data_IF_515375797263
#
_entry.id   IF_515375797263
#
_cell.length_a   1.000
_cell.length_b   1.000
_cell.length_c   1.000
_cell.angle_alpha   90.00
_cell.angle_beta   90.00
_cell.angle_gamma   90.00
#
_symmetry.space_group_name_H-M   'P 1'
#
loop_
_entity.id
_entity.type
_entity.pdbx_description
1 polymer ?
#
# COMPACT_ATOMS: atom_id res chain seq x y z
N UNK A 1 -2.03 8.33 9.15
CA UNK A 1 -2.44 8.23 7.85
C UNK A 1 -4.11 7.97 7.35
N UNK A 2 -4.11 8.48 7.04
CA UNK A 2 -6.34 8.18 6.38
C UNK A 2 -5.99 7.15 5.64
N UNK A 3 -6.75 6.00 6.14
CA UNK A 3 -7.22 4.79 4.92
C UNK A 3 -7.36 4.89 3.52
N UNK A 4 -8.38 6.10 3.68
CA UNK A 4 -8.60 6.58 2.41
C UNK A 4 -7.28 7.27 1.59
N UNK A 5 -6.41 7.24 1.89
CA UNK A 5 -5.05 7.83 0.99
C UNK A 5 -4.51 6.48 0.39
N UNK A 6 -4.72 5.04 0.79
CA UNK A 6 -4.47 3.92 0.33
C UNK A 6 -4.88 3.46 -0.86
N UNK A 7 -6.09 3.85 -1.32
CA UNK A 7 -7.18 3.45 -1.99
C UNK A 7 -7.12 4.04 -3.25
N UNK A 8 -6.70 5.21 -3.80
CA UNK A 8 -6.36 5.50 -4.91
C UNK A 8 -5.35 5.26 -5.50
N UNK A 9 -4.78 3.92 -5.87
CA UNK A 9 -4.07 3.31 -6.37
C UNK A 9 -4.24 3.14 -7.76
N UNK A 10 -3.07 3.88 -8.37
CA UNK A 10 -3.73 3.73 -9.96
C UNK A 10 -4.21 4.84 -10.68
N UNK A 11 -4.43 5.85 -10.10
CA UNK A 11 -5.02 7.45 -10.42
C UNK A 11 -4.44 8.78 -10.25
N UNK A 12 -3.40 8.78 -9.85
CA UNK A 12 -2.60 10.10 -8.96
C UNK A 12 -2.48 10.80 -10.42
N UNK A 13 -2.12 10.61 -11.86
CA UNK A 13 -1.92 10.51 -12.97
C UNK A 13 -2.80 11.00 -14.18
N UNK A 14 -3.76 10.17 -13.22
CA UNK A 14 -5.13 10.78 -14.24
C UNK A 14 -5.06 9.79 -15.78
N UNK A 15 -5.83 10.53 -16.60
CA UNK A 15 -5.79 10.12 -18.10
C UNK A 15 -3.86 9.91 -18.62
N UNK A 16 -3.06 9.98 -17.86
CA UNK A 16 -1.73 9.93 -18.74
C UNK A 16 -1.82 8.59 -18.24
N UNK A 17 -1.56 7.98 -17.80
CA UNK A 17 -1.08 6.67 -17.41
C UNK A 17 -2.35 5.51 -18.30
N UNK A 18 -2.33 4.16 -18.45
CA UNK A 18 -2.65 3.26 -19.04
C UNK A 18 -2.33 2.00 -18.01
N UNK A 19 -3.41 1.09 -18.26
CA UNK A 19 -2.79 -0.05 -17.34
C UNK A 19 -1.83 -0.91 -18.27
N UNK A 20 -0.74 -1.73 -17.36
CA UNK A 20 0.51 -2.13 -18.34
C UNK A 20 0.30 -3.82 -18.35
N UNK A 21 0.50 -3.93 -19.51
CA UNK A 21 -0.02 -5.55 -20.12
C UNK A 21 1.92 -6.46 -18.63
N UNK A 22 1.41 -7.47 -18.86
CA UNK A 22 1.80 -8.30 -17.73
C UNK A 22 3.62 -8.37 -18.30
N UNK A 23 3.58 -8.72 -19.56
CA UNK A 23 4.90 -9.08 -20.54
C UNK A 23 5.56 -7.77 -20.36
N UNK A 24 5.04 -6.36 -20.49
CA UNK A 24 5.67 -5.14 -20.23
C UNK A 24 6.46 -4.60 -18.78
N UNK A 25 5.71 -5.27 -17.97
CA UNK A 25 6.15 -4.60 -16.76
C UNK A 25 7.77 -4.78 -16.50
N UNK A 26 8.65 -6.38 -16.88
CA UNK A 26 9.90 -5.79 -16.49
C UNK A 26 10.26 -5.60 -17.41
N UNK A 27 10.57 -5.18 -18.34
CA UNK A 27 11.10 -4.61 -19.87
C UNK A 27 10.91 -2.77 -19.15
N UNK A 28 10.10 -2.98 -18.83
CA UNK A 28 9.49 -1.20 -18.53
C UNK A 28 10.61 -1.29 -17.21
N UNK A 29 10.23 -1.85 -16.04
CA UNK A 29 11.00 -1.41 -14.38
C UNK A 29 12.77 -1.36 -15.18
N UNK A 30 13.22 -2.04 -15.77
CA UNK A 30 14.87 -2.24 -16.21
C UNK A 30 14.94 -1.16 -16.59
N UNK A 31 13.77 -0.61 -17.45
CA UNK A 31 14.88 0.84 -18.13
C UNK A 31 14.78 1.82 -17.36
N UNK A 32 13.38 1.99 -16.08
CA UNK A 32 13.22 2.62 -15.25
C UNK A 32 14.25 2.87 -13.88
N UNK A 33 14.86 1.72 -13.75
CA UNK A 33 16.13 1.82 -12.46
C UNK A 33 17.15 1.93 -13.55
N UNK A 34 17.57 1.91 -14.91
CA UNK A 34 18.60 2.46 -15.28
C UNK A 34 18.60 3.67 -15.38
N UNK A 35 17.25 4.49 -15.84
CA UNK A 35 17.23 6.07 -15.71
C UNK A 35 17.06 6.77 -14.37
N UNK A 36 17.01 5.92 -12.97
CA UNK A 36 16.69 6.46 -11.86
C UNK A 36 18.05 6.34 -11.35
N UNK A 37 19.01 5.22 -11.91
CA UNK A 37 20.80 5.21 -11.07
C UNK A 37 21.35 5.98 -12.13
N UNK A 38 20.92 6.75 -13.23
CA UNK A 38 21.61 7.88 -14.25
C UNK A 38 21.48 8.97 -13.02
N UNK A 39 20.53 9.02 -12.91
CA UNK A 39 20.50 10.68 -12.23
C UNK A 39 20.77 10.55 -10.38
N UNK A 40 20.73 9.38 -10.07
CA UNK A 40 21.56 9.29 -8.95
C UNK A 40 22.50 8.57 -9.07
N UNK A 41 23.95 8.65 -9.00
CA UNK A 41 24.87 7.77 -9.29
C UNK A 41 25.70 7.46 -8.02
N UNK A 42 25.10 7.87 -7.01
CA UNK A 42 25.57 7.99 -5.86
C UNK A 42 24.48 6.84 -5.06
N UNK A 43 23.63 6.99 -4.94
CA UNK A 43 22.64 5.91 -5.06
C UNK A 43 22.71 3.85 -5.04
N UNK A 44 22.29 3.53 -4.20
CA UNK A 44 22.48 2.01 -5.17
C UNK A 44 21.12 1.74 -5.40
N UNK A 45 20.97 1.92 -6.54
CA UNK A 45 19.57 1.49 -7.18
C UNK A 45 19.29 -0.10 -8.01
N UNK A 46 19.31 -0.97 -7.44
CA UNK A 46 19.53 -2.13 -8.06
C UNK A 46 18.19 -2.51 -8.18
N UNK A 47 17.88 -3.77 -8.71
CA UNK A 47 16.65 -4.43 -9.09
C UNK A 47 16.32 -4.91 -7.81
N UNK A 48 16.94 -5.84 -7.26
CA UNK A 48 16.63 -6.58 -6.26
C UNK A 48 16.53 -5.74 -4.93
N UNK A 49 16.47 -4.66 -4.83
CA UNK A 49 15.95 -3.70 -3.99
C UNK A 49 14.53 -3.25 -3.83
N UNK A 50 13.81 -3.28 -5.23
CA UNK A 50 12.61 -3.25 -5.42
C UNK A 50 11.94 -3.84 -5.76
N UNK A 51 10.74 -4.79 -4.69
CA UNK A 51 10.01 -5.96 -4.88
C UNK A 51 8.75 -5.36 -5.51
N UNK A 52 8.41 -5.93 -6.33
CA UNK A 52 6.89 -5.79 -6.63
C UNK A 52 5.99 -6.06 -5.77
N UNK A 53 4.96 -5.65 -5.72
CA UNK A 53 3.73 -5.90 -4.15
C UNK A 53 2.40 -6.01 -4.90
N UNK A 54 1.64 -6.27 -3.85
CA UNK A 54 0.41 -5.79 -4.58
C UNK A 54 -0.21 -6.56 -5.47
N UNK A 55 -1.05 -6.34 -6.55
CA UNK A 55 -1.65 -7.06 -7.58
C UNK A 55 -1.03 -7.14 -9.06
N UNK A 56 0.90 -6.26 -8.98
CA UNK A 56 1.51 -6.13 -10.10
C UNK A 56 1.87 -7.85 -10.58
N UNK A 57 1.07 -7.98 -11.92
CA UNK A 57 1.79 -9.16 -13.01
C UNK A 57 0.89 -10.22 -12.48
N UNK A 58 -0.36 -10.29 -11.57
CA UNK A 58 -0.89 -11.65 -11.07
C UNK A 58 -2.62 -11.88 -12.25
N UNK A 59 -2.39 -10.54 -12.87
CA UNK A 59 -3.36 -10.64 -14.10
C UNK A 59 -2.58 -10.50 -15.18
N UNK A 60 -3.39 -10.36 -16.32
CA UNK A 60 -3.02 -10.38 -17.34
C UNK A 60 -2.32 -8.82 -17.50
N UNK A 61 -3.33 -7.71 -17.48
CA UNK A 61 -2.67 -6.78 -16.96
C UNK A 61 -2.85 -5.93 -15.49
N UNK A 62 -1.78 -4.85 -15.18
CA UNK A 62 -1.83 -4.09 -14.14
C UNK A 62 -1.72 -2.19 -14.47
N UNK A 63 -2.91 -2.03 -12.95
CA UNK A 63 -3.27 -0.53 -12.96
C UNK A 63 -2.05 0.31 -12.94
N UNK A 64 -1.24 -0.40 -12.33
CA UNK A 64 0.23 0.41 -11.56
C UNK A 64 1.10 -0.63 -11.27
N UNK A 65 2.05 -0.04 -11.18
CA UNK A 65 3.37 -1.08 -10.36
C UNK A 65 3.68 -0.65 -8.72
N UNK A 66 3.34 -1.41 -8.04
CA UNK A 66 3.32 -1.11 -6.60
C UNK A 66 4.69 -1.52 -6.14
N UNK A 67 5.81 -1.19 -5.54
CA UNK A 67 6.94 -1.44 -5.61
C UNK A 67 7.53 -1.31 -4.18
N UNK A 68 7.23 -2.20 -3.56
CA UNK A 68 8.34 -2.28 -1.74
C UNK A 68 9.55 -1.82 -1.53
N UNK A 69 9.96 -1.32 -1.01
CA UNK A 69 11.31 -0.58 -0.89
C UNK A 69 11.66 -0.75 0.45
N UNK A 70 13.08 -1.50 0.82
CA UNK A 70 13.02 -1.55 2.52
C UNK A 70 14.01 -0.13 2.84
N UNK A 71 13.71 0.74 3.71
CA UNK A 71 13.93 1.53 4.30
C UNK A 71 15.52 1.95 4.81
N UNK A 72 15.38 0.80 4.76
CA UNK A 72 17.18 0.48 5.60
C UNK A 72 17.92 0.41 4.07
N UNK A 73 17.60 0.13 3.23
CA UNK A 73 18.16 0.06 1.67
C UNK A 73 18.41 1.28 0.79
N UNK A 74 17.76 2.11 0.88
CA UNK A 74 17.53 3.51 0.37
C UNK A 74 18.47 4.09 1.58
N UNK A 75 18.40 4.36 2.52
CA UNK A 75 19.04 4.87 3.64
C UNK A 75 19.82 3.94 4.72
N UNK A 76 20.56 3.14 4.66
CA UNK A 76 21.40 2.39 5.46
C UNK A 76 21.75 2.73 6.68
N UNK A 77 21.97 4.38 6.64
CA UNK A 77 22.64 4.43 8.10
C UNK A 77 21.36 5.54 8.61
N UNK A 78 20.33 5.20 8.05
CA UNK A 78 19.00 5.95 8.48
C UNK A 78 18.85 7.50 8.14
N UNK A 79 17.74 8.20 7.81
CA UNK A 79 17.19 9.00 7.50
C UNK A 79 17.88 10.48 8.13
N UNK A 80 19.25 11.40 7.47
CA UNK A 80 19.51 12.18 7.93
C UNK A 80 20.30 13.11 6.75
N UNK A 81 20.34 14.72 6.82
CA UNK A 81 20.99 15.40 6.59
C UNK A 81 22.36 15.13 5.68
N UNK A 82 22.94 14.05 6.06
CA UNK A 82 24.09 13.47 5.75
C UNK A 82 23.70 12.15 4.84
N UNK A 83 23.13 11.35 5.25
CA UNK A 83 22.54 10.33 3.98
C UNK A 83 21.57 10.72 2.76
N UNK A 84 20.87 11.29 3.38
CA UNK A 84 19.96 12.09 1.67
C UNK A 84 21.32 12.81 0.85
N UNK A 85 21.94 13.23 1.16
CA UNK A 85 23.33 13.29 -0.01
C UNK A 85 23.55 12.76 -0.90
N UNK A 86 23.37 10.89 -0.74
CA UNK A 86 23.59 9.91 -1.70
C UNK A 86 22.36 10.22 -2.85
N UNK A 87 21.49 10.87 -2.47
CA UNK A 87 20.10 11.37 -3.53
C UNK A 87 20.51 12.35 -4.10
N UNK A 88 21.33 13.14 -3.75
CA UNK A 88 21.97 14.44 -4.68
C UNK A 88 20.98 15.72 -3.93
N UNK A 89 20.94 15.36 -2.83
CA UNK A 89 20.09 16.38 -1.84
C UNK A 89 20.67 16.86 -1.37
N UNK A 90 21.05 18.25 -1.16
CA UNK A 90 21.91 19.25 -0.08
C UNK A 90 21.51 19.28 1.31
N UNK A 91 22.53 19.06 2.53
CA UNK A 91 22.07 19.08 3.37
C UNK A 91 21.29 20.02 4.34
N UNK A 92 21.33 21.27 4.04
CA UNK A 92 20.79 22.63 4.19
C UNK A 92 19.27 22.54 3.84
N UNK A 93 19.18 22.27 2.52
CA UNK A 93 17.83 21.87 1.73
C UNK A 93 16.72 20.98 3.00
N UNK A 94 17.39 19.86 2.85
CA UNK A 94 16.98 18.89 3.79
C UNK A 94 16.18 19.09 5.49
N UNK A 95 17.46 19.71 5.50
CA UNK A 95 16.79 20.97 7.58
C UNK A 95 15.90 21.90 7.22
N UNK A 96 16.42 22.56 6.36
CA UNK A 96 14.81 23.15 5.82
C UNK A 96 13.28 23.10 5.55
N UNK A 97 13.45 22.02 4.47
CA UNK A 97 12.57 21.21 4.54
C UNK A 97 11.57 20.60 5.12
N UNK A 98 12.70 19.67 5.82
CA UNK A 98 12.24 18.97 7.41
C UNK A 98 11.64 19.97 8.49
N UNK A 99 11.76 21.06 9.36
CA UNK A 99 11.42 22.17 9.74
C UNK A 99 10.25 22.61 9.69
N UNK A 100 9.81 22.71 8.38
CA UNK A 100 8.35 22.97 7.78
C UNK A 100 7.90 22.07 7.68
N UNK A 101 7.76 20.62 7.67
CA UNK A 101 7.26 19.96 7.78
C UNK A 101 6.69 19.66 9.04
N UNK A 102 7.67 19.70 10.02
CA UNK A 102 7.49 19.23 11.53
C UNK A 102 6.76 19.99 11.98
N UNK A 103 6.73 21.74 11.36
CA UNK A 103 5.75 22.43 11.84
C UNK A 103 3.99 22.45 11.30
N UNK A 104 4.04 21.61 10.45
CA UNK A 104 2.50 21.46 10.25
C UNK A 104 2.24 20.04 10.50
N UNK A 105 2.95 19.25 10.90
CA UNK A 105 2.99 17.42 11.19
C UNK A 105 2.69 17.66 13.01
N UNK A 106 1.63 17.91 13.43
CA UNK A 106 1.06 17.53 14.54
C UNK A 106 1.25 16.38 15.52
N UNK A 107 0.86 15.43 14.41
CA UNK A 107 1.27 13.79 15.32
C UNK A 107 2.20 12.74 15.17
N UNK A 108 3.10 13.39 13.82
CA UNK A 108 4.02 12.37 12.96
C UNK A 108 5.28 12.36 14.03
N UNK A 109 5.67 11.23 14.02
CA UNK A 109 7.22 11.45 14.43
C UNK A 109 8.49 11.56 13.18
N UNK A 110 9.24 12.28 14.37
CA UNK A 110 10.37 12.97 13.11
C UNK A 110 11.37 11.93 12.25
N UNK A 111 11.20 10.50 12.86
CA UNK A 111 11.32 9.81 11.46
C UNK A 111 10.38 9.63 10.22
N UNK A 112 8.82 9.85 10.27
CA UNK A 112 7.90 9.81 9.06
C UNK A 112 8.18 11.21 8.50
N UNK A 113 8.55 12.38 9.33
CA UNK A 113 8.43 13.53 9.11
C UNK A 113 10.41 13.39 7.64
N UNK A 114 11.23 13.05 8.56
CA UNK A 114 12.04 12.54 7.83
C UNK A 114 12.12 11.80 6.22
N UNK A 115 11.37 10.78 6.83
CA UNK A 115 11.03 10.02 5.54
C UNK A 115 10.31 10.45 4.38
N UNK A 116 9.33 11.43 4.56
CA UNK A 116 8.59 12.78 3.96
C UNK A 116 9.59 13.00 3.14
N UNK A 117 10.34 14.02 3.87
CA UNK A 117 11.20 15.11 3.56
C UNK A 117 12.33 14.47 2.49
N UNK A 118 12.77 13.49 2.39
CA UNK A 118 13.11 12.78 1.86
C UNK A 118 12.93 12.26 0.15
N UNK A 119 11.88 11.98 0.53
CA UNK A 119 10.92 11.66 -0.86
C UNK A 119 10.37 12.46 -1.45
N UNK A 120 10.27 13.52 -0.57
CA UNK A 120 9.70 14.95 -1.40
C UNK A 120 10.99 15.58 -2.09
N UNK A 121 11.94 15.61 -1.54
CA UNK A 121 12.68 16.17 -2.76
C UNK A 121 13.88 15.09 -3.24
N UNK A 122 14.00 13.83 -3.46
CA UNK A 122 13.88 12.89 -4.13
C UNK A 122 13.09 13.14 -5.48
N UNK A 123 11.65 13.56 -5.18
CA UNK A 123 10.63 13.57 -6.20
C UNK A 123 10.77 15.02 -6.72
N UNK A 124 11.36 15.74 -6.55
CA UNK A 124 11.78 16.82 -7.30
C UNK A 124 12.83 16.97 -7.98
N UNK A 125 13.83 16.61 -7.23
CA UNK A 125 15.09 16.09 -8.30
C UNK A 125 15.12 15.37 -9.34
N UNK A 126 14.21 14.30 -9.30
CA UNK A 126 13.94 13.48 -10.57
C UNK A 126 13.53 14.16 -11.53
N UNK A 127 12.38 15.06 -11.11
CA UNK A 127 11.52 15.75 -11.86
C UNK A 127 12.37 17.16 -12.80
N UNK A 128 13.68 17.40 -12.34
CA UNK A 128 14.36 18.10 -12.71
C UNK A 128 15.50 17.47 -13.93
N UNK A 129 15.75 16.36 -13.28
CA UNK A 129 16.83 15.91 -13.50
C UNK A 129 16.80 14.49 -14.88
N UNK A 130 15.63 13.46 -14.17
CA UNK A 130 14.94 12.24 -15.46
C UNK A 130 14.35 13.06 -16.05
N UNK A 131 14.32 12.46 -17.39
CA UNK A 131 13.68 13.45 -19.03
C UNK A 131 12.65 12.25 -19.32
N UNK A 132 12.40 11.11 -18.75
CA UNK A 132 11.13 10.00 -18.91
C UNK A 132 10.08 9.75 -17.23
N UNK A 133 10.93 10.36 -16.52
CA UNK A 133 10.31 9.73 -14.97
C UNK A 133 9.89 11.56 -14.32
N UNK A 134 8.07 10.94 -14.27
CA UNK A 134 7.33 12.23 -13.90
C UNK A 134 6.88 11.68 -12.42
N UNK A 135 7.15 13.04 -11.24
CA UNK A 135 6.94 12.20 -9.95
C UNK A 135 5.99 12.99 -9.44
N UNK A 136 5.14 12.93 -8.21
CA UNK A 136 4.18 13.97 -7.66
C UNK A 136 4.41 14.32 -6.14
N UNK A 137 5.47 14.96 -5.98
CA UNK A 137 6.05 15.43 -4.60
C UNK A 137 4.34 16.05 -3.93
N UNK A 138 3.58 16.75 -4.29
CA UNK A 138 2.95 17.05 -3.47
C UNK A 138 1.78 16.04 -3.29
N UNK A 139 2.36 14.93 -3.51
CA UNK A 139 1.01 13.66 -3.10
C UNK A 139 2.02 12.95 -2.15
N UNK A 140 3.16 12.99 -1.98
CA UNK A 140 3.97 12.44 -1.21
C UNK A 140 3.38 11.94 0.12
N UNK A 141 3.53 11.02 0.73
CA UNK A 141 3.45 10.64 2.70
C UNK A 141 4.70 9.91 2.99
N UNK A 142 5.08 10.30 4.30
CA UNK A 142 5.62 9.05 5.14
C UNK A 142 5.75 7.55 4.58
N UNK A 143 6.34 7.25 3.96
CA UNK A 143 6.76 6.28 3.38
C UNK A 143 6.39 5.87 1.71
N UNK A 144 5.61 6.70 0.88
CA UNK A 144 5.02 6.72 0.02
C UNK A 144 5.32 7.66 -1.46
N UNK A 145 6.00 7.34 -2.49
CA UNK A 145 6.37 8.33 -3.54
C UNK A 145 5.37 7.96 -4.79
N UNK A 146 5.16 8.81 -5.88
CA UNK A 146 4.72 8.31 -6.83
C UNK A 146 4.57 8.92 -8.40
N UNK A 147 5.27 8.07 -9.03
CA UNK A 147 5.99 8.63 -10.50
C UNK A 147 5.22 7.78 -11.63
N UNK A 148 5.46 8.57 -13.05
CA UNK A 148 5.31 7.73 -14.07
C UNK A 148 6.20 7.76 -14.70
N UNK A 149 6.27 6.64 -15.56
CA UNK A 149 6.92 6.12 -16.37
C UNK A 149 6.55 5.75 -17.76
N UNK A 150 7.26 5.57 -19.19
CA UNK A 150 6.67 5.37 -19.99
C UNK A 150 6.39 3.49 -20.22
N UNK A 151 5.79 3.04 -20.40
CA UNK A 151 5.48 1.58 -20.61
C UNK A 151 6.74 0.93 -21.81
N UNK A 152 7.48 0.16 -21.52
CA UNK A 152 8.60 -0.36 -22.67
C UNK A 152 7.82 -2.10 -23.07
N UNK A 153 8.04 -2.77 -24.49
CA UNK A 153 7.50 -4.05 -24.79
C UNK A 153 8.64 -4.98 -24.20
N UNK A 154 8.88 -5.85 -24.60
CA UNK A 154 9.72 -7.08 -24.65
C UNK A 154 10.87 -6.92 -25.72
N UNK A 155 10.93 -6.19 -26.69
CA UNK A 155 11.75 -5.69 -27.32
C UNK A 155 12.42 -4.07 -27.11
N UNK A 156 11.95 -3.88 -26.04
CA UNK A 156 12.44 -2.46 -25.81
C UNK A 156 12.35 -0.92 -26.36
N UNK A 157 10.84 -1.14 -27.19
CA UNK A 157 10.20 -0.02 -27.52
C UNK A 157 9.57 0.56 -26.86
N UNK A 158 9.57 1.90 -27.05
CA UNK A 158 8.33 2.97 -25.78
C UNK A 158 7.42 2.61 -26.89
N UNK A 159 6.46 2.52 -25.99
CA UNK A 159 4.82 2.27 -26.64
C UNK A 159 4.55 3.43 -26.36
N UNK A 160 4.93 4.79 -25.99
CA UNK A 160 4.36 6.26 -25.67
C UNK A 160 3.19 6.43 -25.09
N UNK A 161 2.84 5.56 -24.14
CA UNK A 161 2.19 5.34 -22.74
C UNK A 161 2.98 5.37 -21.68
N UNK A 162 2.17 6.06 -20.58
CA UNK A 162 2.72 5.98 -19.13
C UNK A 162 1.79 4.69 -18.23
N UNK A 163 2.95 4.48 -17.40
CA UNK A 163 2.24 3.50 -16.37
C UNK A 163 2.28 4.52 -14.68
N UNK A 164 1.78 4.11 -14.29
CA UNK A 164 2.24 4.73 -12.72
C UNK A 164 3.27 3.60 -12.07
N UNK A 165 3.83 4.17 -11.53
CA UNK A 165 5.04 2.99 -10.70
C UNK A 165 5.27 3.90 -8.91
N UNK A 166 4.83 3.32 -7.91
CA UNK A 166 4.28 3.89 -6.27
C UNK A 166 5.44 3.03 -5.52
N UNK A 167 6.19 3.87 -4.81
CA UNK A 167 7.28 3.36 -4.49
C UNK A 167 6.34 3.26 -2.91
N UNK A 168 6.75 2.23 -2.15
CA UNK A 168 6.44 2.02 -0.85
C UNK A 168 7.62 1.67 -0.02
N UNK A 169 7.99 2.37 1.00
CA UNK A 169 9.16 2.45 1.42
C UNK A 169 8.76 2.33 3.30
N UNK A 170 9.48 1.24 3.40
CA UNK A 170 9.30 0.93 4.89
C UNK A 170 10.00 -0.40 5.54
N UNK A 171 9.43 -1.12 6.30
CA UNK A 171 10.09 -2.05 6.63
C UNK A 171 9.76 -3.23 5.85
N UNK A 172 10.67 -4.00 4.78
CA UNK A 172 9.96 -4.51 3.96
C UNK A 172 9.34 -6.29 3.91
N UNK A 173 9.36 -6.64 5.26
CA UNK A 173 8.58 -8.03 5.58
C UNK A 173 6.80 -7.31 5.97
N UNK A 174 6.92 -6.12 6.72
CA UNK A 174 5.79 -5.50 6.72
C UNK A 174 4.91 -5.13 5.22
N UNK A 175 5.83 -4.68 4.84
CA UNK A 175 4.94 -4.23 3.05
C UNK A 175 4.47 -5.69 2.53
N UNK A 176 5.61 -6.54 2.25
CA UNK A 176 4.99 -7.93 1.65
C UNK A 176 3.83 -8.36 2.42
N UNK A 177 4.04 -7.77 3.95
CA UNK A 177 2.75 -8.57 4.86
C UNK A 177 1.53 -8.03 4.55
N UNK A 178 1.54 -6.94 4.28
CA UNK A 178 0.40 -5.49 3.82
C UNK A 178 -0.35 -5.72 2.60
N UNK A 179 0.83 -6.09 2.02
CA UNK A 179 0.42 -5.97 0.18
C UNK A 179 -0.07 -7.40 -0.16
N UNK A 180 -0.25 -8.55 0.57
CA UNK A 180 -0.15 -9.76 -0.27
C UNK A 180 -1.50 -9.53 -0.82
N UNK A 181 -1.65 -10.40 -1.87
CA UNK A 181 -2.98 -10.76 -2.46
C UNK A 181 -2.72 -11.62 -3.08
N UNK A 182 -2.87 -12.80 -2.21
CA UNK A 182 -2.77 -14.26 -2.79
C UNK A 182 -4.16 -14.75 -3.32
N UNK A 183 -5.57 -13.80 -3.18
CA UNK A 183 -6.52 -14.28 -3.85
C UNK A 183 -6.88 -13.56 -5.32
N UNK A 184 -6.22 -12.92 -5.41
CA UNK A 184 -6.16 -11.51 -6.83
C UNK A 184 -5.15 -12.55 -7.90
N UNK A 185 -6.74 -12.69 -9.18
CA UNK A 185 -5.68 -13.79 -10.19
C UNK A 185 -6.37 -13.63 -11.07
N UNK A 186 -6.64 -14.54 -12.46
CA UNK A 186 -7.55 -14.39 -13.28
C UNK A 186 -9.01 -15.06 -13.43
N UNK A 187 -9.20 -16.13 -11.84
CA UNK A 187 -10.37 -16.20 -11.42
C UNK A 187 -10.79 -15.57 -9.96
N UNK A 188 -10.37 -14.46 -10.09
CA UNK A 188 -10.93 -13.75 -8.28
C UNK A 188 -10.12 -12.32 -8.76
N UNK A 189 -11.48 -11.54 -8.23
CA UNK A 189 -11.56 -10.12 -8.21
C UNK A 189 -10.70 -9.38 -6.24
N UNK A 190 -10.84 -10.39 -5.99
CA UNK A 190 -10.65 -10.26 -4.55
C UNK A 190 -9.08 -9.89 -4.23
N UNK A 191 -8.55 -8.23 -4.00
CA UNK A 191 -7.67 -7.64 -3.62
C UNK A 191 -7.06 -8.21 -2.36
N UNK A 192 -5.76 -7.83 -2.26
CA UNK A 192 -5.20 -7.92 -1.00
C UNK A 192 -5.77 -6.91 -0.03
N UNK A 193 -6.24 -5.96 -0.57
CA UNK A 193 -6.86 -5.03 0.39
C UNK A 193 -8.38 -5.74 1.28
N UNK A 194 -9.02 -6.24 0.75
CA UNK A 194 -9.90 -7.04 1.22
C UNK A 194 -9.74 -7.71 2.30
N UNK A 195 -8.19 -8.54 2.27
CA UNK A 195 -7.55 -9.17 3.21
C UNK A 195 -7.06 -8.40 4.20
N UNK A 196 -6.30 -7.15 3.89
CA UNK A 196 -5.90 -6.55 4.97
C UNK A 196 -6.82 -5.57 6.05
N UNK A 197 -7.79 -5.22 5.12
CA UNK A 197 -9.23 -4.54 5.63
C UNK A 197 -9.97 -6.15 7.05
N UNK A 198 -9.82 -6.84 6.34
CA UNK A 198 -10.15 -7.99 7.56
C UNK A 198 -9.59 -7.98 8.55
N UNK A 199 -8.40 -8.02 8.50
CA UNK A 199 -7.50 -8.26 9.46
C UNK A 199 -7.58 -6.90 10.37
N UNK A 200 -7.64 -6.03 9.82
CA UNK A 200 -8.14 -4.49 10.53
C UNK A 200 -8.96 -4.59 11.28
N UNK A 201 -10.21 -4.91 10.69
CA UNK A 201 -11.70 -5.27 11.61
C UNK A 201 -11.68 -6.75 12.55
N UNK A 202 -10.94 -7.45 11.89
CA UNK A 202 -11.03 -8.66 13.68
C UNK A 202 -10.01 -7.73 14.49
N UNK A 203 -9.10 -7.03 14.30
CA UNK A 203 -8.07 -6.50 15.49
C UNK A 203 -9.22 -5.46 16.05
N UNK A 204 -9.96 -4.42 15.69
CA UNK A 204 -10.75 -4.00 16.22
C UNK A 204 -11.97 -4.11 16.54
N UNK A 205 -12.24 -5.81 16.40
CA UNK A 205 -13.25 -6.36 17.50
C UNK A 205 -13.13 -6.77 18.71
N UNK A 206 -11.19 -6.66 18.56
CA UNK A 206 -10.69 -7.59 20.25
C UNK A 206 -10.08 -5.79 20.87
N UNK A 207 -10.78 -5.09 20.70
CA UNK A 207 -10.19 -4.10 21.01
C UNK A 207 -8.38 -3.19 20.71
N UNK A 208 -8.06 -3.81 19.53
CA UNK A 208 -6.50 -3.58 19.05
C UNK A 208 -6.49 -2.39 18.21
N UNK A 209 -5.30 -1.68 17.46
CA UNK A 209 -5.58 -1.16 16.54
C UNK A 209 -4.40 -1.64 15.57
N UNK A 210 -4.45 -1.52 14.56
CA UNK A 210 -3.48 -2.33 13.56
C UNK A 210 -2.97 -1.72 12.17
N UNK A 211 -1.63 -1.13 12.41
CA UNK A 211 -0.68 -0.45 11.41
C UNK A 211 -0.20 -1.32 10.74
N UNK A 212 -0.17 -1.19 9.44
CA UNK A 212 0.24 -2.19 8.47
C UNK A 212 2.31 -1.20 8.51
N UNK A 213 2.53 -0.33 9.41
CA UNK A 213 3.76 0.37 8.93
C UNK A 213 4.43 -0.14 10.87
N UNK A 214 4.14 -0.65 11.62
CA UNK A 214 3.85 -0.44 13.55
C UNK A 214 3.49 -1.36 13.59
N UNK A 215 2.90 -2.08 12.92
CA UNK A 215 2.01 -3.69 14.04
C UNK A 215 0.55 -3.23 14.96
N UNK A 216 0.56 -4.34 15.55
CA UNK A 216 -0.94 -4.33 16.15
C UNK A 216 -0.40 -3.56 17.76
N UNK A 217 -1.82 -2.91 18.16
CA UNK A 217 -1.33 -2.09 19.12
C UNK A 217 -2.67 -2.29 19.98
N UNK A 218 -2.82 -2.20 21.17
CA UNK A 218 -3.40 -2.35 22.52
C UNK A 218 -4.06 -0.99 22.31
N UNK A 219 -5.44 -1.15 22.60
CA UNK A 219 -6.31 0.31 22.32
C UNK A 219 -6.15 1.20 23.90
N UNK A 220 -6.14 0.24 24.92
CA UNK A 220 -5.87 0.70 26.30
C UNK A 220 -4.93 1.07 26.60
N UNK A 221 -4.25 0.83 26.11
CA UNK A 221 -2.14 1.05 26.73
C UNK A 221 -1.43 1.79 25.75
N UNK A 222 -1.83 1.66 24.75
CA UNK A 222 -1.33 2.58 23.32
C UNK A 222 0.08 1.52 22.83
N UNK A 223 0.00 0.51 23.99
CA UNK A 223 1.37 -0.22 23.46
C UNK A 223 1.31 -0.80 22.02
N UNK A 224 2.34 -1.40 21.76
CA UNK A 224 2.78 -2.68 20.53
C UNK A 224 2.94 -3.74 20.99
N UNK A 225 1.75 -4.54 21.08
CA UNK A 225 1.93 -6.02 21.26
C UNK A 225 2.22 -7.00 19.97
N UNK A 226 2.27 -6.80 18.75
CA UNK A 226 2.53 -7.42 17.61
C UNK A 226 3.46 -6.19 16.81
N UNK A 227 4.98 -6.87 17.11
CA UNK A 227 6.18 -6.00 16.49
C UNK A 227 6.24 -6.09 14.82
N UNK A 228 6.33 -7.18 14.60
CA UNK A 228 6.48 -8.04 13.59
C UNK A 228 5.19 -8.89 12.82
N UNK A 229 5.63 -8.73 11.65
CA UNK A 229 4.18 -9.76 10.78
C UNK A 229 4.02 -11.48 11.77
N UNK A 230 5.26 -12.30 11.89
CA UNK A 230 4.46 -12.93 12.61
C UNK A 230 4.28 -13.22 14.25
N UNK A 231 4.56 -12.44 14.86
CA UNK A 231 3.99 -11.88 15.91
C UNK A 231 2.13 -11.49 15.96
N UNK A 232 1.94 -10.76 14.78
CA UNK A 232 0.28 -10.94 14.21
C UNK A 232 0.00 -11.48 14.07
N UNK A 233 0.41 -12.88 13.60
CA UNK A 233 -0.09 -13.82 12.91
C UNK A 233 -0.41 -14.59 14.87
N UNK A 234 0.44 -14.75 15.65
CA UNK A 234 0.47 -15.11 17.06
C UNK A 234 -0.58 -14.81 17.63
N UNK A 235 -0.58 -13.37 17.57
CA UNK A 235 -1.70 -12.27 18.35
C UNK A 235 -3.00 -12.37 17.86
N UNK A 236 -3.37 -12.39 16.49
CA UNK A 236 -4.69 -12.99 15.87
C UNK A 236 -5.58 -14.83 16.18
N UNK A 237 -4.41 -15.87 15.92
CA UNK A 237 -4.49 -16.90 16.53
C UNK A 237 -5.28 -16.95 18.03
N UNK A 238 -4.13 -16.36 18.40
CA UNK A 238 -4.77 -16.00 20.06
C UNK A 238 -6.31 -16.00 20.68
N UNK A 239 -6.53 -14.71 19.82
CA UNK A 239 -7.31 -13.68 19.88
C UNK A 239 -8.78 -14.47 19.25
N UNK A 240 -8.69 -15.28 18.33
CA UNK A 240 -9.94 -15.97 17.57
C UNK A 240 -9.71 -17.09 17.80
N UNK A 241 -8.84 -18.21 18.51
CA UNK A 241 -8.66 -19.61 18.51
C UNK A 241 -8.49 -20.01 17.51
N UNK A 242 -7.71 -19.55 16.01
CA UNK A 242 -7.28 -19.99 15.24
C UNK A 242 -6.02 -20.82 15.39
N UNK A 243 -5.14 -21.36 14.18
CA UNK A 243 -4.08 -21.87 13.94
C UNK A 243 -3.91 -21.75 12.59
N UNK A 244 -3.33 -20.69 12.29
CA UNK A 244 -3.17 -20.13 10.48
C UNK A 244 -1.62 -19.97 10.37
N UNK A 245 -0.97 -20.38 9.57
CA UNK A 245 0.21 -19.53 8.92
C UNK A 245 0.26 -18.44 8.39
N UNK A 246 1.48 -17.39 8.44
CA UNK A 246 0.82 -16.63 7.64
C UNK A 246 1.04 -16.17 6.37
N UNK A 247 0.70 -17.71 5.46
CA UNK A 247 0.39 -18.13 4.26
C UNK A 247 -0.96 -18.00 4.11
N UNK A 248 -1.27 -18.55 4.89
CA UNK A 248 -2.97 -18.94 5.08
C UNK A 248 -3.73 -17.34 5.57
N UNK A 249 -2.94 -16.59 5.85
CA UNK A 249 -3.38 -15.33 6.57
C UNK A 249 -3.55 -14.64 5.07
N UNK A 250 -2.43 -14.46 4.02
CA UNK A 250 -2.35 -13.98 2.99
C UNK A 250 -3.71 -14.40 2.39
N UNK A 251 -4.27 -15.13 2.12
CA UNK A 251 -5.72 -15.67 1.36
C UNK A 251 -7.25 -14.92 2.63
N UNK A 252 -7.43 -14.06 1.51
CA UNK A 252 -8.88 -13.90 2.26
C UNK A 252 -10.11 -14.82 2.33
N UNK A 253 -10.22 -15.75 1.71
CA UNK A 253 -11.09 -16.87 1.58
C UNK A 253 -10.74 -17.59 2.87
N UNK A 254 -9.70 -17.82 3.04
CA UNK A 254 -9.21 -18.82 4.25
C UNK A 254 -9.46 -18.05 5.35
N UNK A 255 -9.00 -16.80 5.59
CA UNK A 255 -9.01 -16.12 6.67
C UNK A 255 -10.65 -15.93 7.26
N UNK A 256 -11.07 -15.58 6.08
CA UNK A 256 -12.84 -15.25 6.57
C UNK A 256 -13.42 -16.70 6.56
N UNK A 257 -13.34 -17.84 5.89
CA UNK A 257 -14.01 -18.91 6.47
C UNK A 257 -13.52 -19.20 8.00
N UNK A 258 -12.31 -19.36 8.26
CA UNK A 258 -12.06 -19.63 9.41
C UNK A 258 -12.83 -18.95 10.59
N UNK A 259 -13.28 -17.62 10.13
CA UNK A 259 -13.79 -17.31 11.21
C UNK A 259 -15.42 -17.28 11.79
N UNK A 260 -15.95 -17.81 10.11
CA UNK A 260 -17.16 -18.06 10.64
C UNK A 260 -17.65 -19.15 11.64
N UNK A 261 -18.80 -18.66 12.35
CA UNK A 261 -19.21 -19.19 13.10
C UNK A 261 -18.47 -18.81 14.94
N UNK A 262 -17.40 -18.11 14.98
CA UNK A 262 -17.16 -17.28 16.02
C UNK A 262 -17.77 -16.26 16.25
N UNK A 263 -17.54 -16.45 17.89
CA UNK A 263 -18.57 -15.21 18.69
C UNK A 263 -18.42 -14.15 18.17
N UNK A 264 -17.30 -13.71 18.04
CA UNK A 264 -16.66 -12.40 17.22
C UNK A 264 -17.00 -12.30 15.58
N UNK A 265 -17.79 -12.68 15.26
CA UNK A 265 -17.98 -13.03 13.50
C UNK A 265 -18.92 -11.84 13.16
N UNK A 266 -20.20 -11.15 13.67
CA UNK A 266 -21.22 -10.56 13.67
C UNK A 266 -20.10 -8.82 14.14
N UNK A 267 -19.70 -8.84 14.83
CA UNK A 267 -18.97 -7.76 15.16
C UNK A 267 -17.83 -7.16 14.09
N UNK A 268 -17.26 -8.89 14.59
CA UNK A 268 -16.11 -8.34 12.95
C UNK A 268 -16.76 -7.84 11.30
N UNK A 269 -17.38 -8.60 11.31
CA UNK A 269 -18.23 -8.55 9.78
C UNK A 269 -18.82 -6.79 9.63
N UNK A 270 -19.57 -6.40 10.93
CA UNK A 270 -20.28 -5.17 10.95
C UNK A 270 -18.98 -3.83 10.84
N UNK A 271 -17.78 -4.05 11.32
CA UNK A 271 -16.57 -3.41 11.52
C UNK A 271 -15.91 -3.61 10.25
N UNK A 272 -15.64 -4.40 9.29
CA UNK A 272 -15.18 -4.61 7.93
C UNK A 272 -15.91 -4.37 6.83
N UNK A 273 -17.70 -4.59 7.13
CA UNK A 273 -18.50 -3.64 5.61
C UNK A 273 -18.66 -2.07 6.08
N UNK A 274 -18.51 -1.51 7.14
CA UNK A 274 -18.21 -0.59 7.35
C UNK A 274 -16.89 0.34 6.93
N UNK A 275 -16.08 -0.25 6.89
CA UNK A 275 -14.55 -0.36 6.45
C UNK A 275 -14.58 -0.36 4.77
N UNK A 276 -15.56 -0.80 4.44
CA UNK A 276 -15.25 -0.78 3.21
C UNK A 276 -16.58 0.37 2.20
N UNK A 277 -17.66 0.53 3.05
CA UNK A 277 -18.28 1.24 2.91
C UNK A 277 -17.85 2.86 3.06
N UNK A 278 -17.03 3.45 3.96
CA UNK A 278 -16.16 4.14 4.09
C UNK A 278 -15.06 4.62 2.90
N UNK A 279 -14.69 3.33 2.63
CA UNK A 279 -13.52 3.75 1.65
C UNK A 279 -13.41 3.51 0.32
N UNK A 280 -14.87 3.07 -0.02
CA UNK A 280 -15.27 3.15 -1.35
C UNK A 280 -14.73 1.75 -1.88
N UNK A 281 -14.95 0.70 -1.32
CA UNK A 281 -14.14 -0.44 -2.24
C UNK A 281 -15.19 -1.64 -2.17
N UNK A 282 -15.68 -2.03 -3.51
CA UNK A 282 -16.47 -3.27 -3.35
C UNK A 282 -16.84 -4.75 -2.51
N UNK A 283 -17.50 -4.78 -2.23
CA UNK A 283 -17.81 -5.93 -1.22
C UNK A 283 -17.75 -7.33 -2.09
N UNK A 284 -16.72 -8.45 -1.35
CA UNK A 284 -16.84 -9.34 -2.05
C UNK A 284 -17.78 -10.25 -2.34
N UNK A 285 -17.87 -11.00 -3.08
CA UNK A 285 -19.26 -11.80 -3.62
C UNK A 285 -19.56 -12.92 -2.87
N UNK A 286 -18.68 -13.15 -1.34
CA UNK A 286 -19.11 -14.34 -1.10
C UNK A 286 -19.77 -13.71 0.61
N UNK A 287 -20.24 -12.38 0.14
CA UNK A 287 -20.46 -11.14 1.48
C UNK A 287 -21.72 -10.44 0.86
N UNK A 288 -21.74 -10.35 -0.21
CA UNK A 288 -23.38 -9.65 -0.84
C UNK A 288 -24.86 -10.15 -0.12
N UNK A 289 -24.52 -11.21 -0.18
CA UNK A 289 -25.67 -11.55 0.85
C UNK A 289 -26.15 -11.37 2.26
N UNK A 290 -25.15 -11.20 2.88
CA UNK A 290 -24.46 -10.81 3.83
C UNK A 290 -24.99 -9.45 4.29
N UNK A 291 -24.22 -8.67 3.54
CA UNK A 291 -24.60 -7.20 3.06
C UNK A 291 -26.02 -6.73 3.01
N UNK A 292 -26.91 -7.46 2.01
CA UNK A 292 -28.14 -6.90 1.83
C UNK A 292 -28.86 -7.25 2.40
N UNK A 293 -29.25 -8.14 3.88
CA UNK A 293 -29.37 -8.75 5.01
C UNK A 293 -29.16 -7.74 6.43
N UNK A 294 -27.68 -7.34 6.61
CA UNK A 294 -27.72 -6.17 7.68
C UNK A 294 -27.14 -5.06 7.00
N UNK A 295 -27.86 -4.48 5.73
CA UNK A 295 -27.01 -3.56 5.77
C UNK A 295 -28.08 -1.57 6.42
N UNK A 296 -29.06 -2.44 6.67
CA UNK A 296 -30.15 -1.37 7.52
C UNK A 296 -29.72 -1.38 8.42
N UNK A 297 -29.60 -2.63 9.58
CA UNK A 297 -29.02 -2.94 10.98
C UNK A 297 -27.45 -1.93 11.00
N UNK A 298 -26.50 -2.08 10.53
CA UNK A 298 -25.38 -1.67 10.47
C UNK A 298 -25.55 -0.43 10.01
N UNK A 299 -26.11 0.52 9.48
CA UNK A 299 -26.24 1.75 8.95
C UNK A 299 -25.80 1.95 7.40
N UNK A 300 -25.40 0.73 7.07
CA UNK A 300 -24.43 1.56 5.54
C UNK A 300 -24.73 1.85 4.41
N UNK A 301 -24.54 2.97 4.09
CA UNK A 301 -25.17 3.57 2.92
C UNK A 301 -24.70 3.31 1.40
N UNK A 302 -23.87 2.03 1.06
CA UNK A 302 -23.67 1.86 -0.10
C UNK A 302 -23.41 2.45 -1.18
N UNK A 303 -23.03 4.58 -1.05
CA UNK A 303 -23.11 5.19 -1.67
C UNK A 303 -21.44 5.13 -2.61
N UNK A 304 -20.99 4.18 -1.81
CA UNK A 304 -19.38 4.05 -2.36
C UNK A 304 -19.46 2.38 -3.77
N UNK A 305 -20.55 2.34 -3.83
CA UNK A 305 -20.82 0.73 -4.58
C UNK A 305 -20.68 1.49 -5.54
N UNK A 306 -19.79 0.52 -7.02
CA UNK A 306 -19.20 1.23 -8.29
C UNK A 306 -20.73 0.96 -8.97
N UNK A 307 -20.86 2.03 -9.87
CA UNK A 307 -22.22 2.05 -10.66
C UNK A 307 -22.82 0.92 -11.31
N UNK A 308 -21.58 -0.01 -11.86
CA UNK A 308 -22.10 -1.50 -12.42
C UNK A 308 -22.21 -2.39 -10.98
N UNK A 309 -22.13 -1.63 -9.69
CA UNK A 309 -22.34 -2.51 -9.09
C UNK A 309 -23.60 -3.62 -9.18
N UNK A 310 -23.87 -4.83 -8.58
CA UNK A 310 -25.20 -5.40 -9.14
C UNK A 310 -26.04 -5.15 -7.32
N UNK A 311 -25.20 -4.75 -6.48
CA UNK A 311 -25.73 -4.17 -5.51
C UNK A 311 -26.63 -2.61 -5.16
N UNK A 312 -26.27 -1.86 -6.44
CA UNK A 312 -27.12 -0.54 -6.21
C UNK A 312 -28.45 -0.95 -6.13
N UNK A 313 -29.18 -2.39 -7.18
CA UNK A 313 -30.69 -1.88 -6.78
C UNK A 313 -31.36 -2.25 -5.22
N UNK A 314 -30.31 -2.73 -4.37
CA UNK A 314 -30.69 -2.66 -3.12
C UNK A 314 -30.55 -1.48 -1.93
N UNK A 315 -30.17 -0.66 -2.78
CA UNK A 315 -29.97 0.90 -2.18
C UNK A 315 -31.18 1.98 -2.60
#
# INVERSE_FOLDING_TARGET
MRFAELLEGGNVFGENTERIAKENIQPTLDRYYVELQQVFPRADITPNKFHPVGSVGLKSTSGDIDLAVDATELFPQGISSKTVQAWNIRSDEFVMRFDQFKKRARTSTDEQVAMKTALVLISEYVNEHAPNIHMQPKKVTPGNAFGMFPQYDEQGNNLNIGVQIDWMVGNLDWLKFSYASADYGETSNVKGLHRTQLILAMFQATNHSFDHKQGVKDRATGEVVAGTPDDTVVLLNELFGLNLSIQQLANYHTLHDAIKGHPLYDNTMQIYLKILDRTRVDIPDDLQEYWIQHKDEFGLTGKFLPDDSNLRKYI
#
